data_IF_462359953391
#
_entry.id   IF_462359953391
#
_cell.length_a   1.000
_cell.length_b   1.000
_cell.length_c   1.000
_cell.angle_alpha   90.00
_cell.angle_beta   90.00
_cell.angle_gamma   90.00
#
_symmetry.space_group_name_H-M   'P 1'
#
loop_
_entity.id
_entity.type
_entity.pdbx_description
1 polymer ?
#
# COMPACT_ATOMS: atom_id res chain seq x y z
N UNK A 1 38.28 -27.72 3.35
CA UNK A 1 37.59 -28.39 4.68
C UNK A 1 37.14 -29.55 4.13
N UNK A 2 37.36 -30.65 5.11
CA UNK A 2 36.75 -31.19 5.01
C UNK A 2 35.14 -31.83 5.43
N UNK A 3 34.69 -30.72 6.24
CA UNK A 3 33.61 -30.42 7.00
C UNK A 3 32.33 -30.45 5.35
N UNK A 4 33.06 -29.52 4.41
CA UNK A 4 32.02 -29.56 3.20
C UNK A 4 31.61 -30.94 2.83
N UNK A 5 32.59 -31.46 2.29
CA UNK A 5 32.68 -32.94 2.36
C UNK A 5 31.74 -33.70 2.55
N UNK A 6 32.09 -33.76 3.42
CA UNK A 6 31.04 -34.55 4.92
C UNK A 6 29.32 -34.04 4.62
N UNK A 7 29.20 -32.83 4.83
CA UNK A 7 27.89 -31.98 4.71
C UNK A 7 27.07 -32.71 3.52
N UNK A 8 27.64 -32.26 2.54
CA UNK A 8 27.22 -32.72 0.82
C UNK A 8 27.08 -34.00 1.03
N UNK A 9 28.07 -35.18 1.19
CA UNK A 9 27.39 -36.80 1.09
C UNK A 9 26.58 -36.91 2.17
N UNK A 10 26.14 -36.18 3.32
CA UNK A 10 25.17 -36.39 4.29
C UNK A 10 23.99 -36.04 3.65
N UNK A 11 23.45 -35.09 3.01
CA UNK A 11 22.46 -34.63 1.89
C UNK A 11 22.56 -35.29 0.74
N UNK A 12 23.06 -35.87 0.09
CA UNK A 12 23.18 -37.17 -1.15
C UNK A 12 22.72 -37.97 -0.68
N UNK A 13 23.24 -39.08 0.37
CA UNK A 13 22.72 -39.96 0.99
C UNK A 13 21.14 -40.43 1.52
N UNK A 14 20.31 -38.92 1.65
CA UNK A 14 18.99 -38.93 2.64
C UNK A 14 18.29 -37.61 2.16
N UNK A 15 17.92 -38.26 0.51
CA UNK A 15 17.17 -37.01 -0.30
C UNK A 15 15.92 -36.93 0.08
N UNK A 16 15.23 -38.00 0.86
CA UNK A 16 13.83 -37.25 1.51
C UNK A 16 13.79 -36.52 2.69
N UNK A 17 15.29 -37.12 3.35
CA UNK A 17 15.13 -35.62 4.59
C UNK A 17 15.30 -34.25 4.00
N UNK A 18 16.78 -34.16 3.40
CA UNK A 18 16.72 -32.89 2.32
C UNK A 18 15.51 -32.54 1.76
N UNK A 19 14.64 -33.21 1.44
CA UNK A 19 13.37 -32.64 1.04
C UNK A 19 12.43 -32.05 1.34
N UNK A 20 12.07 -32.50 3.10
CA UNK A 20 11.42 -32.43 3.65
C UNK A 20 11.74 -30.61 4.21
N UNK A 21 13.23 -30.97 4.79
CA UNK A 21 13.80 -29.57 4.94
C UNK A 21 13.76 -28.15 3.68
N UNK A 22 13.65 -29.01 2.74
CA UNK A 22 14.08 -28.16 1.57
C UNK A 22 12.62 -27.21 1.27
N UNK A 23 11.56 -28.07 1.72
CA UNK A 23 9.81 -28.08 1.37
C UNK A 23 9.71 -26.98 2.33
N UNK A 24 9.63 -27.35 3.81
CA UNK A 24 9.49 -26.36 5.01
C UNK A 24 9.81 -25.00 5.06
N UNK A 25 11.47 -24.81 4.45
CA UNK A 25 12.10 -23.69 4.32
C UNK A 25 11.79 -22.90 2.80
N UNK A 26 11.05 -23.56 1.54
CA UNK A 26 10.51 -23.30 0.78
C UNK A 26 9.42 -22.60 0.71
N UNK A 27 8.90 -23.33 1.85
CA UNK A 27 7.15 -23.22 1.80
C UNK A 27 6.77 -21.78 2.77
N UNK A 28 7.86 -21.37 3.53
CA UNK A 28 8.02 -20.91 4.47
C UNK A 28 8.28 -18.66 3.94
N UNK A 29 9.25 -19.02 3.05
CA UNK A 29 10.36 -18.05 2.12
C UNK A 29 8.78 -17.54 1.30
N UNK A 30 8.13 -18.56 0.47
CA UNK A 30 6.87 -17.98 -0.28
C UNK A 30 5.97 -17.35 0.17
N UNK A 31 5.55 -17.61 1.84
CA UNK A 31 4.65 -17.07 2.80
C UNK A 31 5.26 -15.63 2.74
N UNK A 32 6.15 -15.39 3.03
CA UNK A 32 6.91 -14.22 3.70
C UNK A 32 6.78 -13.29 2.46
N UNK A 33 7.22 -14.08 1.57
CA UNK A 33 7.52 -12.79 0.09
C UNK A 33 6.28 -12.49 -0.17
N UNK A 34 5.52 -13.59 -0.57
CA UNK A 34 3.84 -13.13 -1.01
C UNK A 34 3.08 -12.18 -0.34
N UNK A 35 3.05 -12.29 1.33
CA UNK A 35 2.94 -11.54 2.23
C UNK A 35 3.50 -9.88 2.39
N UNK A 36 4.58 -9.86 1.84
CA UNK A 36 5.67 -9.03 1.96
C UNK A 36 4.74 -8.33 0.24
N UNK A 37 4.74 -8.62 -0.44
CA UNK A 37 3.85 -8.02 -1.74
C UNK A 37 2.69 -7.94 -1.42
N UNK A 38 2.00 -8.28 -0.93
CA UNK A 38 0.46 -7.84 -0.88
C UNK A 38 0.30 -7.22 0.05
N UNK A 39 1.04 -6.78 0.91
CA UNK A 39 1.24 -5.79 1.74
C UNK A 39 2.21 -4.96 1.14
N UNK A 40 2.90 -4.50 0.47
CA UNK A 40 3.19 -3.51 -0.46
C UNK A 40 2.41 -3.26 -1.53
N UNK A 41 1.82 -3.90 -2.31
CA UNK A 41 0.89 -3.60 -3.10
C UNK A 41 -0.59 -2.90 -2.73
N UNK A 42 -1.10 -3.02 -1.44
CA UNK A 42 -2.04 -2.64 -0.74
C UNK A 42 -1.48 -1.41 -0.15
N UNK A 43 -0.51 -1.00 0.20
CA UNK A 43 0.52 0.48 0.66
C UNK A 43 0.47 1.36 -0.98
N UNK A 44 1.34 0.45 -1.56
CA UNK A 44 1.17 1.65 -3.10
C UNK A 44 -0.39 2.04 -3.80
N UNK A 45 -1.02 1.11 -3.70
CA UNK A 45 -2.21 1.53 -3.75
C UNK A 45 -3.00 2.96 -3.15
N UNK A 46 -2.80 2.79 -1.86
CA UNK A 46 -3.09 3.66 -0.82
C UNK A 46 -2.46 4.93 -1.54
N UNK A 47 -0.82 5.11 -1.44
CA UNK A 47 -0.53 6.22 -1.45
C UNK A 47 -0.93 6.81 -2.93
N UNK A 48 -1.12 5.95 -4.09
CA UNK A 48 -1.55 6.27 -5.33
C UNK A 48 -2.60 7.05 -5.16
N UNK A 49 -3.41 6.24 -4.66
CA UNK A 49 -5.30 7.05 -4.02
C UNK A 49 -4.89 8.11 -3.20
N UNK A 50 -4.33 8.23 -2.26
CA UNK A 50 -4.73 8.71 -1.81
C UNK A 50 -3.36 10.46 -1.50
N UNK A 51 -2.48 10.21 -2.19
CA UNK A 51 -1.75 11.22 -2.44
C UNK A 51 -1.19 12.03 -3.66
N UNK A 52 -1.13 10.80 -5.02
CA UNK A 52 -0.42 11.34 -6.39
C UNK A 52 -1.68 11.85 -6.72
N UNK A 53 -3.27 11.61 -6.65
CA UNK A 53 -4.17 11.61 -7.16
C UNK A 53 -4.96 13.08 -6.52
N UNK A 54 -4.36 13.46 -5.02
CA UNK A 54 -4.94 14.16 -4.66
C UNK A 54 -3.98 15.99 -3.88
N UNK A 55 -4.63 16.66 -3.69
CA UNK A 55 -3.82 17.79 -3.22
C UNK A 55 -2.63 17.44 -1.65
N UNK A 56 -1.62 17.84 -1.26
CA UNK A 56 -0.66 17.92 -0.66
C UNK A 56 -1.31 18.80 0.95
N UNK A 57 -1.63 20.06 -0.01
CA UNK A 57 -1.86 20.94 1.06
C UNK A 57 -3.29 21.09 1.17
N UNK A 58 -4.18 21.45 2.07
CA UNK A 58 -4.79 22.00 2.18
C UNK A 58 -5.50 23.33 3.19
N UNK A 59 -5.80 24.38 2.83
CA UNK A 59 -5.82 25.76 3.84
C UNK A 59 -7.30 26.04 3.30
N UNK A 60 -8.00 25.69 5.30
CA UNK A 60 -9.41 25.53 5.39
C UNK A 60 -9.31 26.59 6.29
N UNK A 61 -10.77 27.17 6.58
CA UNK A 61 -11.05 27.70 7.98
C UNK A 61 -10.85 27.15 8.86
N UNK A 62 -10.73 27.68 9.86
CA UNK A 62 -10.86 27.31 11.43
C UNK A 62 -12.00 27.09 12.11
N UNK A 63 -11.81 26.04 13.05
CA UNK A 63 -13.23 25.59 13.53
C UNK A 63 -14.59 26.48 13.91
N UNK A 64 -14.62 27.79 14.05
CA UNK A 64 -15.70 28.97 13.70
C UNK A 64 -15.63 29.56 12.57
N UNK A 65 -15.15 29.59 11.36
CA UNK A 65 -15.00 30.27 10.21
C UNK A 65 -16.06 28.90 9.05
N UNK A 66 -16.49 29.62 8.06
CA UNK A 66 -17.14 28.51 7.51
C UNK A 66 -16.30 28.91 5.69
N UNK A 67 -15.29 29.49 5.70
CA UNK A 67 -14.99 30.15 4.36
C UNK A 67 -13.91 30.96 4.51
N UNK A 68 -12.84 30.72 3.02
CA UNK A 68 -11.47 31.31 3.32
C UNK A 68 -12.13 32.52 2.48
N UNK A 69 -12.05 33.30 2.94
CA UNK A 69 -11.84 34.85 2.88
C UNK A 69 -10.83 35.58 1.43
N UNK A 70 -10.35 36.46 0.64
CA UNK A 70 -9.39 36.87 0.27
C UNK A 70 -8.99 35.72 -0.15
N UNK A 71 -9.12 34.60 -1.16
CA UNK A 71 -8.58 33.21 -1.33
C UNK A 71 -7.88 33.30 -2.70
N UNK A 72 -7.60 34.55 -3.50
CA UNK A 72 -7.02 34.45 -4.13
C UNK A 72 -5.27 35.30 -3.70
N UNK A 73 -5.32 35.98 -2.30
CA UNK A 73 -4.66 36.31 -2.00
C UNK A 73 -3.62 35.18 -1.11
N UNK A 74 -4.34 34.34 -0.29
CA UNK A 74 -3.96 33.25 -0.04
C UNK A 74 -3.42 32.21 -1.26
N UNK A 75 -4.09 31.73 -2.00
CA UNK A 75 -3.27 31.37 -3.50
C UNK A 75 -2.28 31.88 -3.87
N UNK A 76 -2.12 33.34 -4.07
CA UNK A 76 -0.84 33.70 -4.61
C UNK A 76 0.21 33.38 -3.60
N UNK A 77 0.05 33.63 -2.19
CA UNK A 77 1.01 33.34 -1.40
C UNK A 77 1.67 31.95 -1.34
N UNK A 78 0.36 30.86 -1.59
CA UNK A 78 0.70 29.62 -1.54
C UNK A 78 1.28 29.23 -2.79
N UNK A 79 1.31 29.35 -3.99
CA UNK A 79 2.12 29.49 -5.34
C UNK A 79 3.23 30.37 -4.99
N UNK A 80 3.56 30.90 -3.98
CA UNK A 80 5.46 31.80 -4.21
C UNK A 80 5.90 31.05 -3.23
N UNK A 81 5.09 29.43 -2.63
CA UNK A 81 5.91 28.70 -1.40
C UNK A 81 7.37 28.02 -2.79
N UNK A 82 8.42 27.47 -2.39
CA UNK A 82 9.12 26.64 -2.91
C UNK A 82 8.84 25.20 -3.26
N UNK A 83 8.53 24.64 -4.31
CA UNK A 83 8.33 23.54 -4.30
C UNK A 83 6.33 23.43 -4.72
N UNK A 84 5.74 24.35 -4.69
CA UNK A 84 4.52 24.23 -5.22
C UNK A 84 4.30 24.12 -6.45
N UNK A 85 3.64 23.40 -6.60
CA UNK A 85 3.38 22.99 -8.09
C UNK A 85 2.12 23.22 -9.11
N UNK A 86 1.05 23.70 -8.04
CA UNK A 86 -0.09 23.77 -8.60
C UNK A 86 -1.30 24.17 -7.57
N UNK A 87 -1.74 24.84 -7.54
CA UNK A 87 -2.99 25.83 -6.63
C UNK A 87 -4.14 26.00 -7.11
N UNK A 88 -5.15 25.29 -6.19
CA UNK A 88 -6.52 25.40 -6.72
C UNK A 88 -7.25 25.97 -5.57
N UNK A 89 -8.47 26.75 -6.12
CA UNK A 89 -9.25 27.56 -5.04
C UNK A 89 -10.52 26.77 -5.23
N UNK A 90 -11.36 25.42 -4.19
CA UNK A 90 -12.02 25.22 -4.30
C UNK A 90 -13.45 25.52 -3.29
N UNK A 91 -14.34 25.69 -3.92
CA UNK A 91 -16.10 25.91 -3.10
C UNK A 91 -16.99 24.58 -3.11
N UNK A 92 -16.77 23.36 -2.28
CA UNK A 92 -16.94 22.32 -2.30
C UNK A 92 -18.52 22.66 -1.18
N UNK A 93 -19.82 22.08 -1.45
CA UNK A 93 -21.45 22.16 -1.88
C UNK A 93 -21.90 20.72 -1.56
N UNK A 94 -23.12 20.94 -0.51
CA UNK A 94 -24.32 19.36 -0.95
C UNK A 94 -25.51 20.39 -1.73
N UNK A 95 -26.33 19.10 -2.37
CA UNK A 95 -26.84 19.65 -3.07
C UNK A 95 -28.14 18.22 -3.38
N UNK A 96 -28.78 18.73 -4.02
CA UNK A 96 -29.69 17.73 -4.95
C UNK A 96 -29.69 17.88 -6.89
N UNK A 97 -29.44 16.85 -7.54
CA UNK A 97 -29.85 17.02 -8.57
C UNK A 97 -30.94 16.27 -9.35
N UNK A 98 -31.80 16.70 -10.26
CA UNK A 98 -32.65 16.27 -10.26
C UNK A 98 -33.06 15.78 -12.22
N UNK A 99 -32.81 15.25 -12.57
CA UNK A 99 -33.13 14.70 -14.20
C UNK A 99 -34.64 14.14 -14.16
N UNK A 100 -35.81 14.58 -14.75
CA UNK A 100 -37.10 14.10 -14.88
C UNK A 100 -37.41 13.63 -13.32
N UNK A 101 -38.03 11.99 -13.58
CA UNK A 101 -38.47 12.37 -12.35
C UNK A 101 -37.17 11.32 -11.16
N UNK A 102 -35.95 11.51 -11.70
CA UNK A 102 -34.93 11.14 -10.86
C UNK A 102 -34.01 12.34 -10.02
N UNK A 103 -34.13 12.13 -8.62
CA UNK A 103 -33.89 13.03 -7.53
C UNK A 103 -32.08 12.36 -7.08
N UNK A 104 -31.28 12.58 -7.16
CA UNK A 104 -30.05 12.41 -6.19
C UNK A 104 -29.51 13.10 -5.29
N UNK A 105 -29.05 12.75 -4.23
CA UNK A 105 -28.44 13.79 -3.06
C UNK A 105 -26.81 13.81 -3.58
N UNK A 106 -25.81 14.50 -3.89
CA UNK A 106 -24.64 15.06 -4.21
C UNK A 106 -24.28 15.82 -3.83
N UNK A 107 -22.78 16.25 -4.42
CA UNK A 107 -21.40 16.98 -3.81
C UNK A 107 -21.75 17.66 -4.96
N UNK A 108 -20.86 19.18 -4.60
CA UNK A 108 -20.41 20.04 -6.06
C UNK A 108 -19.29 20.70 -5.44
N UNK A 109 -18.73 20.22 -6.45
CA UNK A 109 -17.29 21.24 -6.35
C UNK A 109 -17.45 22.41 -7.56
N UNK A 110 -16.82 23.82 -6.54
CA UNK A 110 -16.74 24.80 -7.43
C UNK A 110 -15.49 25.08 -7.70
N UNK A 111 -15.15 25.23 -9.38
CA UNK A 111 -13.48 25.37 -9.46
C UNK A 111 -13.21 26.43 -10.24
N UNK A 112 -11.75 26.57 -10.57
CA UNK A 112 -11.47 26.93 -12.05
C UNK A 112 -10.37 26.14 -12.31
N UNK A 113 -10.83 25.63 -14.10
CA UNK A 113 -10.77 24.30 -14.24
C UNK A 113 -9.33 24.17 -14.82
N UNK A 114 -8.56 25.35 -15.12
CA UNK A 114 -7.04 25.59 -15.19
C UNK A 114 -6.27 25.31 -13.75
N UNK A 115 -6.38 25.57 -13.02
CA UNK A 115 -6.30 25.71 -12.09
C UNK A 115 -6.35 24.12 -11.30
N UNK A 116 -7.17 23.62 -11.32
CA UNK A 116 -7.90 22.33 -11.05
C UNK A 116 -7.22 21.03 -11.44
N UNK A 117 -7.14 21.37 -13.09
CA UNK A 117 -6.55 20.55 -13.44
C UNK A 117 -4.66 20.13 -13.85
N UNK A 118 -4.53 21.15 -13.16
CA UNK A 118 -2.67 21.22 -12.94
C UNK A 118 -3.08 20.64 -11.70
N UNK A 119 -3.73 20.70 -10.81
CA UNK A 119 -3.17 20.35 -9.12
C UNK A 119 -3.84 18.50 -9.48
N UNK A 120 -4.98 18.23 -9.98
CA UNK A 120 -5.45 17.17 -9.64
C UNK A 120 -5.63 16.02 -11.34
N UNK A 121 -4.69 16.59 -12.42
CA UNK A 121 -4.82 15.71 -13.38
C UNK A 121 -6.12 16.07 -13.93
N UNK A 122 -7.20 15.86 -13.84
CA UNK A 122 -8.45 16.28 -13.92
C UNK A 122 -9.23 15.31 -15.01
N UNK A 123 -8.07 16.31 -16.16
CA UNK A 123 -8.35 15.69 -17.76
C UNK A 123 -8.24 13.99 -17.86
N UNK A 124 -7.18 13.65 -17.29
CA UNK A 124 -7.11 11.80 -17.46
C UNK A 124 -8.12 11.36 -17.17
N UNK A 125 -9.02 11.81 -16.37
CA UNK A 125 -10.57 10.88 -15.98
C UNK A 125 -11.43 11.34 -16.19
N UNK A 126 -11.68 12.59 -17.71
CA UNK A 126 -12.61 13.02 -18.52
C UNK A 126 -12.83 11.54 -19.37
N UNK A 127 -14.29 10.91 -19.37
CA UNK A 127 -14.37 9.97 -20.85
C UNK A 127 -15.19 10.67 -21.69
N UNK A 128 -15.79 12.04 -21.42
CA UNK A 128 -16.42 13.05 -22.45
C UNK A 128 -16.68 14.28 -22.22
N UNK A 129 -16.63 15.20 -23.40
CA UNK A 129 -16.49 16.36 -23.19
C UNK A 129 -15.34 17.13 -22.86
N UNK A 130 -15.32 18.72 -22.88
CA UNK A 130 -13.45 19.52 -22.78
C UNK A 130 -13.74 19.97 -21.64
N UNK A 131 -13.41 20.01 -20.13
CA UNK A 131 -13.04 20.06 -19.19
C UNK A 131 -12.97 21.68 -18.71
N UNK A 132 -12.29 21.85 -20.01
CA UNK A 132 -12.14 23.38 -19.53
C UNK A 132 -13.27 24.44 -20.33
N UNK A 133 -14.20 23.67 -20.86
CA UNK A 133 -15.76 24.46 -21.20
C UNK A 133 -16.10 24.97 -20.02
N UNK A 134 -16.13 24.30 -18.30
CA UNK A 134 -16.76 25.36 -17.39
C UNK A 134 -16.02 26.32 -17.29
N UNK A 135 -14.89 27.04 -17.75
CA UNK A 135 -14.91 28.06 -17.85
C UNK A 135 -15.62 29.27 -18.79
N UNK A 136 -16.19 28.80 -19.73
CA UNK A 136 -16.39 29.22 -21.14
C UNK A 136 -18.15 29.36 -20.53
N UNK A 137 -18.58 28.23 -19.60
CA UNK A 137 -20.12 27.97 -19.93
C UNK A 137 -20.32 28.10 -18.32
N UNK A 138 -21.21 29.32 -17.37
CA UNK A 138 -21.29 29.50 -16.23
C UNK A 138 -22.62 28.53 -15.88
N UNK A 139 -23.48 27.86 -16.33
CA UNK A 139 -24.38 26.92 -16.60
C UNK A 139 -24.08 25.63 -17.17
N UNK A 140 -22.58 24.96 -16.48
CA UNK A 140 -22.53 23.76 -17.23
C UNK A 140 -21.45 23.09 -15.74
N UNK A 141 -22.02 21.92 -15.75
CA UNK A 141 -21.61 20.66 -15.11
C UNK A 141 -21.02 19.33 -15.77
N UNK A 142 -19.36 19.08 -14.94
CA UNK A 142 -18.88 17.72 -15.49
C UNK A 142 -19.71 16.44 -14.40
N UNK A 143 -19.91 15.56 -14.64
CA UNK A 143 -20.85 14.02 -13.43
C UNK A 143 -20.01 12.99 -13.41
N UNK A 144 -20.09 12.85 -12.79
CA UNK A 144 -19.21 10.85 -12.35
C UNK A 144 -20.24 10.62 -12.99
N UNK A 145 -19.45 8.96 -13.48
CA UNK A 145 -20.55 8.08 -14.61
C UNK A 145 -21.52 7.46 -13.65
N UNK A 146 -21.02 6.95 -12.86
CA UNK A 146 -22.29 6.27 -11.51
C UNK A 146 -23.40 7.27 -10.91
N UNK A 147 -23.11 8.46 -10.91
CA UNK A 147 -23.88 9.34 -10.92
C UNK A 147 -24.63 9.84 -11.66
N UNK A 148 -24.16 9.61 -13.15
CA UNK A 148 -25.04 9.88 -14.51
C UNK A 148 -25.71 8.57 -14.88
N UNK A 149 -25.33 7.53 -14.30
CA UNK A 149 -26.02 6.22 -14.43
C UNK A 149 -27.08 6.21 -13.75
N UNK A 150 -27.39 6.43 -12.60
CA UNK A 150 -28.33 6.61 -11.18
C UNK A 150 -29.31 7.62 -11.57
N UNK A 151 -29.24 8.57 -12.03
CA UNK A 151 -29.97 9.85 -12.68
C UNK A 151 -30.71 9.69 -13.78
N UNK A 152 -29.97 8.36 -15.09
CA UNK A 152 -30.31 8.06 -16.40
C UNK A 152 -30.15 9.53 -17.17
N UNK A 153 -28.78 10.63 -17.29
CA UNK A 153 -28.66 11.52 -17.87
C UNK A 153 -27.09 11.21 -18.78
N UNK A 154 -27.15 11.93 -19.93
CA UNK A 154 -26.19 12.02 -20.56
C UNK A 154 -25.65 13.05 -21.01
N UNK A 155 -24.70 12.99 -21.54
CA UNK A 155 -23.73 14.32 -21.98
C UNK A 155 -24.82 15.48 -22.90
N UNK A 156 -24.94 16.76 -22.74
CA UNK A 156 -25.59 17.42 -23.35
C UNK A 156 -26.80 17.50 -22.84
N UNK A 157 -27.42 16.65 -21.81
CA UNK A 157 -28.69 17.17 -21.09
C UNK A 157 -28.71 17.99 -19.87
N UNK A 158 -29.84 18.88 -19.81
CA UNK A 158 -29.85 19.92 -18.89
C UNK A 158 -31.00 18.92 -17.87
N UNK A 159 -29.81 19.00 -16.25
CA UNK A 159 -30.46 19.08 -15.32
C UNK A 159 -30.83 20.28 -13.81
N UNK A 160 -31.48 19.87 -13.09
CA UNK A 160 -31.85 21.25 -12.12
C UNK A 160 -31.04 20.42 -10.71
N UNK A 161 -29.77 21.87 -10.41
CA UNK A 161 -29.18 21.66 -8.94
C UNK A 161 -30.08 22.26 -8.47
N UNK A 162 -29.98 21.80 -7.15
CA UNK A 162 -31.11 22.43 -6.02
C UNK A 162 -30.42 22.48 -4.62
N UNK A 163 -30.12 24.01 -4.16
CA UNK A 163 -29.18 23.92 -2.62
C UNK A 163 -30.24 25.46 -2.03
N UNK A 164 -30.97 24.15 -0.97
CA UNK A 164 -31.66 25.37 -0.21
C UNK A 164 -32.77 25.71 -0.99
N UNK A 165 -33.00 26.68 -1.25
CA UNK A 165 -34.11 27.17 -1.98
C UNK A 165 -33.73 27.81 -3.46
N UNK A 166 -32.59 27.57 -3.68
CA UNK A 166 -32.01 28.03 -4.86
C UNK A 166 -32.33 26.74 -5.84
N UNK A 167 -32.28 26.80 -6.98
CA UNK A 167 -32.79 25.91 -8.13
C UNK A 167 -32.22 26.60 -9.57
N UNK A 168 -31.13 25.87 -10.14
CA UNK A 168 -30.53 26.41 -11.13
C UNK A 168 -30.59 24.77 -12.44
N UNK A 169 -30.88 25.67 -13.59
CA UNK A 169 -30.75 24.58 -14.53
C UNK A 169 -29.15 24.78 -14.91
N UNK A 170 -28.84 23.59 -15.10
CA UNK A 170 -27.17 23.03 -15.66
C UNK A 170 -27.19 22.04 -16.68
N UNK A 171 -26.51 22.39 -17.50
CA UNK A 171 -26.13 21.61 -18.79
C UNK A 171 -24.60 20.95 -18.59
N UNK A 172 -24.99 19.13 -18.88
CA UNK A 172 -23.88 17.92 -18.55
C UNK A 172 -23.20 18.45 -19.97
N UNK A 173 -21.53 19.01 -19.82
CA UNK A 173 -20.78 19.79 -20.86
C UNK A 173 -19.72 18.51 -20.54
N UNK A 174 -20.09 17.58 -19.79
CA UNK A 174 -19.49 16.06 -20.11
C UNK A 174 -19.39 15.15 -18.98
N UNK A 175 -18.49 13.64 -18.96
CA UNK A 175 -18.33 12.93 -17.83
C UNK A 175 -17.32 12.88 -17.39
N UNK A 176 -16.76 12.10 -16.15
CA UNK A 176 -15.59 11.82 -15.58
C UNK A 176 -15.72 10.27 -15.07
N UNK A 177 -14.29 9.70 -14.49
CA UNK A 177 -14.21 8.76 -13.78
C UNK A 177 -13.03 8.20 -13.43
N UNK A 178 -13.51 8.69 -12.16
CA UNK A 178 -12.15 8.34 -11.19
C UNK A 178 -11.98 6.80 -10.63
N UNK A 179 -12.73 6.18 -10.78
CA UNK A 179 -13.00 4.58 -10.14
C UNK A 179 -12.77 5.03 -8.30
N UNK A 180 -13.66 6.03 -7.85
CA UNK A 180 -13.31 6.09 -6.35
C UNK A 180 -14.87 6.29 -6.28
N UNK A 181 -15.45 6.20 -5.38
CA UNK A 181 -16.92 6.94 -4.95
C UNK A 181 -17.33 7.92 -5.13
N UNK A 182 -16.13 8.83 -5.63
CA UNK A 182 -16.38 10.41 -6.54
C UNK A 182 -17.29 10.33 -7.49
N UNK A 183 -16.92 9.42 -8.06
CA UNK A 183 -18.22 8.54 -9.47
C UNK A 183 -19.66 9.23 -9.28
N UNK A 184 -20.19 8.66 -7.96
CA UNK A 184 -21.61 8.37 -7.35
C UNK A 184 -21.86 9.78 -7.17
N UNK A 185 -21.25 10.64 -7.00
CA UNK A 185 -22.22 11.52 -5.79
C UNK A 185 -21.07 13.02 -6.13
N UNK A 186 -20.11 12.96 -6.95
CA UNK A 186 -19.52 14.44 -7.47
C UNK A 186 -20.25 14.97 -8.80
N UNK A 187 -20.06 16.40 -8.47
CA UNK A 187 -19.92 17.25 -9.66
C UNK A 187 -19.01 18.22 -9.49
N UNK A 188 -18.26 18.69 -10.94
CA UNK A 188 -17.97 19.73 -10.81
C UNK A 188 -18.35 20.92 -11.36
N UNK A 189 -18.57 22.21 -10.84
CA UNK A 189 -19.22 23.31 -11.66
C UNK A 189 -18.24 24.31 -11.53
N UNK A 190 -18.64 25.46 -12.62
CA UNK A 190 -17.50 26.73 -12.14
C UNK A 190 -17.71 27.40 -10.87
N UNK A 191 -16.53 27.82 -10.36
CA UNK A 191 -16.38 28.45 -9.61
C UNK A 191 -17.51 29.60 -8.95
N UNK A 192 -17.94 30.71 -9.89
CA UNK A 192 -19.07 31.64 -9.87
C UNK A 192 -20.15 30.71 -9.91
N UNK A 193 -20.23 29.76 -10.34
CA UNK A 193 -21.96 28.85 -9.83
C UNK A 193 -21.99 28.37 -8.47
N UNK A 194 -20.78 28.20 -8.20
CA UNK A 194 -20.71 27.62 -6.82
C UNK A 194 -20.89 28.37 -6.01
N UNK A 195 -20.47 29.85 -5.96
CA UNK A 195 -20.83 31.18 -5.21
C UNK A 195 -22.08 31.49 -5.24
N UNK A 196 -22.34 31.61 -6.23
CA UNK A 196 -24.02 31.59 -6.52
C UNK A 196 -25.17 31.04 -5.59
N UNK A 197 -24.75 29.64 -5.73
CA UNK A 197 -25.67 28.54 -5.30
C UNK A 197 -25.75 28.49 -3.32
N UNK A 198 -24.37 29.54 -3.33
CA UNK A 198 -24.17 29.39 -1.73
C UNK A 198 -24.79 30.61 -1.03
N UNK A 199 -24.85 31.67 -1.77
CA UNK A 199 -25.75 32.74 -1.41
C UNK A 199 -24.40 33.69 -1.08
N UNK A 200 -23.04 33.33 -1.12
CA UNK A 200 -21.59 34.17 -0.82
C UNK A 200 -21.02 34.24 -1.85
N UNK A 201 -20.69 35.78 -2.21
CA UNK A 201 -19.56 36.37 -3.27
C UNK A 201 -18.51 35.39 -2.94
N UNK A 202 -17.15 36.49 -3.24
CA UNK A 202 -15.90 36.24 -3.16
C UNK A 202 -15.47 35.21 -2.18
N UNK A 203 -15.91 33.77 -1.76
CA UNK A 203 -15.16 33.08 -1.05
C UNK A 203 -15.19 31.68 -1.51
N UNK A 204 -14.55 31.10 -0.69
CA UNK A 204 -13.89 29.47 -1.28
C UNK A 204 -14.20 28.64 0.18
N UNK A 205 -14.57 27.16 0.06
CA UNK A 205 -14.45 26.66 1.24
C UNK A 205 -12.86 26.03 1.55
N UNK A 206 -11.58 26.00 0.72
CA UNK A 206 -10.84 25.73 0.86
C UNK A 206 -9.54 26.02 -0.49
N UNK A 207 -8.81 26.31 -0.40
CA UNK A 207 -7.16 26.52 -1.20
C UNK A 207 -6.22 25.56 -0.72
N UNK A 208 -6.16 24.93 -2.06
CA UNK A 208 -5.63 23.41 -1.83
C UNK A 208 -4.14 23.91 -2.59
N UNK A 209 -3.46 22.82 -2.68
CA UNK A 209 -2.13 23.06 -3.50
C UNK A 209 -1.47 21.30 -3.72
N UNK A 210 -0.51 21.32 -4.74
CA UNK A 210 0.39 19.70 -5.10
C UNK A 210 1.76 20.80 -4.85
N UNK A 211 2.87 19.47 -4.27
CA UNK A 211 3.76 20.27 -4.42
C UNK A 211 5.04 19.00 -4.79
N UNK A 212 6.05 18.96 -5.21
CA UNK A 212 7.17 18.59 -5.70
C UNK A 212 7.37 17.62 -4.32
N UNK A 213 7.44 17.54 -3.52
CA UNK A 213 8.03 16.76 -2.05
C UNK A 213 6.86 16.69 -1.41
N UNK A 214 5.92 15.44 -1.13
CA UNK A 214 5.17 15.07 -0.42
C UNK A 214 5.34 14.88 1.03
N UNK A 215 7.26 14.92 1.56
CA UNK A 215 7.51 14.60 2.55
C UNK A 215 7.61 16.29 3.38
N UNK A 216 7.99 16.94 2.75
CA UNK A 216 8.12 18.27 2.96
C UNK A 216 7.00 18.77 3.60
N UNK A 217 5.75 18.63 2.92
CA UNK A 217 4.37 19.04 3.27
C UNK A 217 4.36 19.53 4.71
N UNK A 218 4.86 18.85 5.57
CA UNK A 218 4.37 19.16 7.20
C UNK A 218 5.28 20.53 7.77
N UNK A 219 6.28 20.74 7.11
CA UNK A 219 6.98 22.06 7.11
C UNK A 219 6.89 23.29 6.67
N UNK A 220 6.16 22.81 5.60
CA UNK A 220 5.23 24.11 4.64
C UNK A 220 3.96 24.42 5.79
N UNK A 221 3.26 23.21 6.24
CA UNK A 221 1.80 23.88 6.68
C UNK A 221 1.80 24.22 7.97
N UNK A 222 3.34 23.77 8.56
CA UNK A 222 3.47 24.29 10.19
C UNK A 222 3.98 26.32 10.00
N UNK A 223 4.88 26.20 8.78
CA UNK A 223 5.35 27.70 8.71
C UNK A 223 3.98 28.74 7.82
N UNK A 224 3.28 27.82 7.36
CA UNK A 224 1.58 28.71 6.80
C UNK A 224 0.84 28.76 7.98
N UNK A 225 0.24 28.14 9.17
CA UNK A 225 -0.27 28.29 10.69
C UNK A 225 0.59 29.22 10.84
N UNK A 226 1.83 29.67 11.37
CA UNK A 226 2.22 30.65 11.42
C UNK A 226 1.62 32.57 10.81
N UNK A 227 1.82 32.15 9.61
CA UNK A 227 1.37 33.15 9.03
C UNK A 227 -0.06 33.77 8.56
N UNK A 228 -0.96 32.75 8.26
CA UNK A 228 -1.95 32.88 7.87
C UNK A 228 -2.78 32.67 9.32
N UNK A 229 -4.07 33.08 9.47
CA UNK A 229 -5.30 32.76 10.07
C UNK A 229 -6.31 31.98 9.98
N UNK A 230 -5.38 30.93 9.32
CA UNK A 230 -6.55 29.37 8.34
C UNK A 230 -5.99 28.67 8.91
N UNK A 231 -6.32 27.35 8.62
CA UNK A 231 -6.04 26.16 9.57
C UNK A 231 -5.40 25.58 8.25
N UNK A 232 -3.51 25.25 8.20
CA UNK A 232 -3.08 24.33 7.05
C UNK A 232 -2.85 22.98 7.67
N UNK A 233 -3.26 22.37 6.57
CA UNK A 233 -3.03 20.82 7.08
C UNK A 233 -2.60 20.05 5.74
N UNK A 234 -1.32 18.88 5.95
CA UNK A 234 -0.98 18.44 4.92
C UNK A 234 -1.60 17.40 4.73
N UNK A 235 -1.76 16.67 3.56
CA UNK A 235 -2.19 15.48 3.35
C UNK A 235 -1.93 13.91 4.88
N UNK A 236 -0.69 14.30 5.11
CA UNK A 236 -0.53 13.60 6.18
C UNK A 236 -1.80 13.92 7.39
N UNK A 237 -2.06 15.03 7.91
CA UNK A 237 -2.96 15.60 8.54
C UNK A 237 -4.71 14.77 8.20
N UNK A 238 -4.79 15.12 6.87
CA UNK A 238 -6.36 14.56 6.11
C UNK A 238 -5.95 13.26 6.21
N UNK A 239 -5.11 12.91 6.39
CA UNK A 239 -5.52 11.19 6.25
C UNK A 239 -4.50 10.11 7.30
N UNK A 240 -4.25 11.04 8.83
CA UNK A 240 -3.71 10.54 9.89
C UNK A 240 -4.42 8.81 10.12
N UNK A 241 -5.73 8.89 9.86
CA UNK A 241 -6.30 7.52 10.51
C UNK A 241 -5.71 6.33 9.34
N UNK A 242 -5.67 6.96 8.20
CA UNK A 242 -5.15 5.64 7.37
C UNK A 242 -3.98 5.42 7.51
N UNK A 243 -2.93 6.58 7.67
CA UNK A 243 -1.70 6.63 8.23
C UNK A 243 -1.35 5.37 9.62
N UNK A 244 -1.92 5.97 10.64
CA UNK A 244 -2.16 5.27 11.62
C UNK A 244 -2.49 3.55 11.24
N UNK A 245 -3.25 3.22 10.21
CA UNK A 245 -3.90 2.30 10.13
C UNK A 245 -3.01 1.23 9.45
N UNK A 246 -1.87 1.69 8.42
CA UNK A 246 -0.42 1.49 7.88
C UNK A 246 0.20 0.95 9.07
N UNK A 247 0.55 2.16 10.08
CA UNK A 247 1.32 1.98 10.68
C UNK A 247 0.98 0.60 11.81
N UNK A 248 0.16 0.13 12.19
CA UNK A 248 -0.67 -0.95 13.27
C UNK A 248 -0.80 -2.02 11.94
N UNK A 249 -1.15 -1.74 10.65
CA UNK A 249 -0.73 -3.26 9.94
C UNK A 249 0.43 -3.49 9.97
N UNK A 250 1.51 -2.73 10.00
CA UNK A 250 3.37 -3.06 10.26
C UNK A 250 3.24 -3.87 11.26
N UNK A 251 2.97 -3.28 12.59
CA UNK A 251 2.72 -4.42 13.79
C UNK A 251 2.33 -5.57 13.51
N UNK A 252 1.03 -5.64 12.94
CA UNK A 252 1.07 -7.17 12.56
C UNK A 252 1.81 -7.77 11.97
N UNK A 253 2.17 -7.59 10.73
CA UNK A 253 3.17 -8.06 9.53
C UNK A 253 4.29 -8.26 11.04
N UNK A 254 5.09 -7.86 11.29
CA UNK A 254 5.83 -8.10 12.06
C UNK A 254 5.50 -9.39 13.04
N UNK A 255 4.69 -9.44 13.65
CA UNK A 255 3.81 -11.21 14.45
C UNK A 255 4.18 -11.91 13.60
N UNK A 256 3.07 -11.35 12.57
CA UNK A 256 3.26 -13.02 11.39
C UNK A 256 4.71 -13.17 11.39
N UNK A 257 5.79 -12.45 10.59
CA UNK A 257 6.63 -12.87 10.54
C UNK A 257 7.37 -13.84 11.75
N UNK A 258 7.11 -12.94 12.62
CA UNK A 258 7.75 -13.81 13.85
C UNK A 258 6.91 -14.97 14.41
N UNK A 259 5.52 -15.30 13.93
CA UNK A 259 5.29 -16.75 13.96
C UNK A 259 5.36 -17.62 12.67
N UNK A 260 5.60 -17.17 11.53
CA UNK A 260 6.47 -17.79 10.82
C UNK A 260 7.56 -18.10 10.70
N UNK A 261 8.52 -17.30 11.68
CA UNK A 261 9.81 -17.93 11.86
C UNK A 261 10.09 -19.07 12.45
N UNK A 262 8.89 -19.35 13.70
CA UNK A 262 8.87 -19.56 14.91
C UNK A 262 8.94 -21.15 14.29
N UNK A 263 7.16 -21.29 13.64
CA UNK A 263 6.71 -22.20 12.95
C UNK A 263 8.06 -22.94 11.71
N UNK A 264 8.57 -22.53 11.26
CA UNK A 264 9.42 -22.91 10.32
C UNK A 264 10.43 -22.88 11.20
N UNK A 265 11.19 -22.43 11.64
CA UNK A 265 12.46 -22.46 13.05
C UNK A 265 12.45 -24.22 13.90
N UNK A 266 11.16 -24.68 14.31
CA UNK A 266 10.22 -25.77 15.06
C UNK A 266 10.32 -26.66 13.79
N UNK A 267 10.12 -26.65 12.40
CA UNK A 267 10.12 -27.58 11.24
C UNK A 267 11.66 -28.36 11.41
N UNK A 268 12.71 -27.32 11.11
CA UNK A 268 13.87 -27.07 10.92
C UNK A 268 14.67 -28.07 12.28
N UNK A 269 14.34 -27.68 13.27
CA UNK A 269 15.41 -28.17 14.25
C UNK A 269 14.62 -29.70 14.38
N UNK A 270 13.35 -30.09 14.31
CA UNK A 270 12.93 -31.42 14.69
C UNK A 270 13.12 -32.36 13.82
N UNK A 271 13.45 -31.52 12.31
CA UNK A 271 14.35 -32.82 11.50
C UNK A 271 15.66 -32.63 11.81
N UNK A 272 16.48 -31.87 12.25
CA UNK A 272 17.57 -32.17 12.66
C UNK A 272 17.92 -32.50 13.78
N UNK A 273 17.22 -33.14 14.45
CA UNK A 273 17.45 -33.77 15.85
C UNK A 273 17.00 -34.98 15.69
N UNK A 274 16.18 -35.45 14.51
CA UNK A 274 16.01 -36.72 14.11
C UNK A 274 17.04 -36.99 13.35
N UNK A 275 17.60 -36.35 12.33
CA UNK A 275 19.11 -36.37 11.44
C UNK A 275 20.31 -36.47 12.52
N UNK A 276 20.40 -35.67 13.60
CA UNK A 276 21.22 -36.38 14.50
C UNK A 276 21.32 -37.79 15.29
N UNK A 277 19.91 -37.57 15.61
CA UNK A 277 19.67 -39.17 16.14
C UNK A 277 19.81 -40.40 15.55
N UNK A 278 19.25 -40.47 14.11
CA UNK A 278 19.52 -41.71 13.18
C UNK A 278 21.30 -41.72 12.85
N UNK A 279 22.42 -40.80 13.23
CA UNK A 279 23.75 -40.73 12.87
C UNK A 279 24.36 -40.30 14.01
N UNK A 280 23.74 -41.09 15.33
CA UNK A 280 24.76 -40.80 16.80
C UNK A 280 26.30 -41.53 16.57
N UNK A 281 25.77 -42.87 16.04
CA UNK A 281 27.04 -43.68 15.99
C UNK A 281 28.11 -43.11 14.71
N UNK A 282 27.61 -42.35 14.00
CA UNK A 282 29.16 -41.77 13.03
C UNK A 282 29.57 -40.87 13.36
N UNK A 283 28.86 -39.69 13.93
CA UNK A 283 29.03 -38.50 14.69
C UNK A 283 30.11 -38.72 15.99
N UNK A 284 29.99 -40.17 16.79
CA UNK A 284 30.90 -40.78 17.98
C UNK A 284 32.27 -41.40 16.93
N UNK A 285 32.40 -41.92 15.59
CA UNK A 285 33.09 -42.52 15.33
C UNK A 285 33.99 -41.19 14.66
N UNK A 286 33.58 -40.32 14.19
CA UNK A 286 34.26 -39.06 13.71
C UNK A 286 34.64 -38.49 15.19
N UNK A 287 34.40 -38.44 16.32
CA UNK A 287 35.13 -37.99 17.40
C UNK A 287 35.88 -38.71 17.92
N UNK A 288 36.05 -40.24 18.60
CA UNK A 288 36.45 -41.15 18.19
C UNK A 288 38.10 -40.61 17.64
N UNK A 289 38.12 -40.91 16.33
CA UNK A 289 39.26 -40.22 15.48
C UNK A 289 39.69 -38.66 15.66
N UNK A 290 39.56 -37.85 16.58
CA UNK A 290 39.77 -36.21 16.76
C UNK A 290 39.17 -35.32 16.20
N UNK A 291 37.67 -35.36 15.67
CA UNK A 291 37.03 -35.10 15.37
C UNK A 291 36.52 -33.52 16.41
N UNK A 292 36.65 -32.53 16.07
CA UNK A 292 36.76 -31.16 17.54
C UNK A 292 34.95 -31.14 17.18
N UNK A 293 34.61 -30.84 18.41
CA UNK A 293 33.16 -29.88 18.57
C UNK A 293 33.12 -29.15 17.89
N UNK A 294 33.81 -28.43 17.20
CA UNK A 294 33.59 -26.94 16.42
C UNK A 294 33.27 -28.17 15.27
N UNK A 295 34.00 -28.44 14.48
CA UNK A 295 34.01 -29.27 13.36
C UNK A 295 32.76 -29.80 12.99
N UNK A 296 32.24 -30.75 13.92
CA UNK A 296 30.97 -31.28 14.03
C UNK A 296 30.25 -30.33 13.96
N UNK A 297 29.80 -29.13 14.72
CA UNK A 297 28.69 -28.28 14.55
C UNK A 297 29.02 -27.40 13.55
N UNK A 298 30.07 -27.16 12.67
CA UNK A 298 30.58 -26.83 11.20
C UNK A 298 29.61 -27.85 10.05
N UNK A 299 29.90 -28.75 10.35
CA UNK A 299 29.24 -29.41 9.47
C UNK A 299 27.93 -29.75 9.54
N UNK A 300 27.11 -29.09 10.45
CA UNK A 300 25.74 -29.17 10.71
C UNK A 300 25.17 -28.04 10.06
N UNK A 301 25.96 -26.94 10.13
CA UNK A 301 26.31 -25.30 9.91
C UNK A 301 25.87 -25.14 8.06
N UNK A 302 27.24 -26.48 7.80
CA UNK A 302 27.25 -26.29 6.52
C UNK A 302 26.11 -27.01 5.47
N UNK A 303 25.52 -27.71 6.29
CA UNK A 303 24.55 -28.69 5.88
C UNK A 303 23.06 -27.82 5.79
N UNK A 304 22.76 -27.12 6.43
CA UNK A 304 21.75 -25.74 6.73
C UNK A 304 22.43 -24.50 5.61
N UNK A 305 23.41 -24.27 5.37
CA UNK A 305 23.91 -23.26 4.07
C UNK A 305 24.00 -23.89 2.90
N UNK A 306 24.20 -25.06 2.56
CA UNK A 306 23.49 -25.88 0.96
C UNK A 306 22.16 -25.97 0.72
N UNK A 307 21.67 -25.95 1.97
CA UNK A 307 20.02 -26.29 2.13
C UNK A 307 19.18 -24.93 1.45
N UNK A 308 20.07 -23.95 1.95
CA UNK A 308 19.08 -23.05 1.93
C UNK A 308 19.06 -22.12 0.36
N UNK A 309 20.12 -21.93 -0.59
CA UNK A 309 19.69 -21.32 -1.47
C UNK A 309 18.58 -21.94 -2.67
N UNK A 310 18.74 -23.31 -2.70
CA UNK A 310 17.44 -23.88 -3.22
C UNK A 310 16.19 -23.68 -2.68
N UNK A 311 15.93 -24.01 -1.18
CA UNK A 311 14.85 -23.97 -0.79
C UNK A 311 14.57 -21.91 -0.85
N UNK A 312 15.32 -20.98 -0.92
CA UNK A 312 14.80 -19.71 -1.81
C UNK A 312 14.51 -19.54 -2.79
N UNK A 313 15.31 -20.18 -3.60
CA UNK A 313 14.92 -20.23 -4.69
C UNK A 313 13.48 -20.68 -5.13
N UNK A 314 13.26 -22.20 -4.87
CA UNK A 314 12.01 -22.38 -5.14
C UNK A 314 10.71 -21.90 -4.18
N UNK A 315 11.06 -21.00 -2.96
CA UNK A 315 10.14 -20.54 -2.63
C UNK A 315 9.55 -19.40 -2.88
N UNK A 316 10.92 -18.61 -4.00
CA UNK A 316 11.06 -17.55 -4.62
C UNK A 316 9.84 -17.36 -5.65
N UNK A 317 9.90 -18.59 -6.10
CA UNK A 317 9.63 -19.27 -7.65
C UNK A 317 7.96 -19.18 -7.33
N UNK A 318 7.63 -19.77 -6.21
CA UNK A 318 6.23 -20.46 -5.09
C UNK A 318 5.63 -19.19 -5.24
N UNK A 319 6.30 -17.94 -4.69
CA UNK A 319 5.91 -16.97 -4.36
C UNK A 319 5.52 -16.21 -5.53
N UNK A 320 6.14 -15.74 -6.34
CA UNK A 320 5.50 -15.34 -8.04
C UNK A 320 4.98 -16.46 -8.45
N UNK A 321 4.97 -17.45 -8.71
CA UNK A 321 3.20 -17.96 -9.69
C UNK A 321 2.07 -17.69 -8.96
N UNK A 322 2.34 -17.96 -7.55
CA UNK A 322 1.21 -17.79 -6.65
C UNK A 322 1.00 -16.74 -6.68
N UNK A 323 1.04 -15.44 -6.65
CA UNK A 323 0.71 -14.18 -7.02
C UNK A 323 0.23 -13.92 -8.18
N UNK A 324 0.96 -13.91 -9.07
CA UNK A 324 0.28 -14.09 -10.78
C UNK A 324 -0.72 -15.16 -10.08
N UNK A 325 -1.26 -15.84 -9.85
CA UNK A 325 -2.59 -16.64 -9.98
C UNK A 325 -2.94 -16.18 -9.14
N UNK A 326 -2.93 -15.37 -7.98
CA UNK A 326 -4.07 -14.73 -7.19
C UNK A 326 -4.80 -13.44 -8.64
N UNK A 327 -3.45 -12.83 -8.48
CA UNK A 327 -3.73 -11.24 -9.50
C UNK A 327 -4.64 -11.68 -10.78
N UNK A 328 -4.46 -13.18 -11.17
CA UNK A 328 -5.37 -13.31 -12.34
C UNK A 328 -6.88 -13.62 -12.39
N UNK A 329 -7.22 -13.46 -10.80
CA UNK A 329 -8.73 -13.46 -10.16
C UNK A 329 -8.75 -11.90 -9.69
N UNK A 330 -9.72 -11.20 -10.68
CA UNK A 330 -10.32 -10.01 -10.51
C UNK A 330 -11.27 -9.85 -9.07
N UNK A 331 -10.71 -9.84 -7.93
CA UNK A 331 -11.63 -9.72 -6.91
C UNK A 331 -12.01 -8.12 -6.59
N UNK A 332 -13.56 -8.21 -7.08
CA UNK A 332 -13.55 -6.55 -6.80
C UNK A 332 -13.81 -6.59 -5.35
N UNK A 333 -13.32 -5.46 -4.98
CA UNK A 333 -13.30 -5.53 -3.30
C UNK A 333 -14.41 -4.10 -3.67
N UNK A 334 -15.67 -4.01 -2.47
CA UNK A 334 -16.31 -3.02 -2.33
C UNK A 334 -15.79 -1.49 -2.43
N UNK A 335 -15.36 -0.56 -2.86
CA UNK A 335 -15.22 0.70 -2.81
C UNK A 335 -15.45 1.47 -1.88
N UNK A 336 -16.64 1.37 -1.52
CA UNK A 336 -17.43 2.02 -0.68
C UNK A 336 -16.95 1.36 1.00
N UNK A 337 -15.94 0.07 1.12
CA UNK A 337 -15.31 0.05 2.33
C UNK A 337 -13.75 -0.06 2.35
N UNK A 338 -13.55 -0.17 0.87
CA UNK A 338 -12.03 -0.45 0.89
C UNK A 338 -11.34 0.28 0.27
N UNK A 339 -11.96 1.57 -0.13
CA UNK A 339 -11.24 2.94 -1.00
C UNK A 339 -10.26 2.31 -2.23
N UNK A 340 -10.28 1.05 -2.56
CA UNK A 340 -9.15 0.35 -3.71
C UNK A 340 -10.29 -0.47 -4.30
N UNK A 341 -9.85 -0.21 -5.75
CA UNK A 341 -10.89 -0.92 -6.34
C UNK A 341 -10.55 -2.52 -7.43
N UNK A 342 -9.10 -2.37 -6.93
CA UNK A 342 -8.49 -3.89 -7.10
C UNK A 342 -7.51 -3.98 -6.23
N UNK A 343 -7.29 -5.90 -6.04
CA UNK A 343 -5.96 -5.98 -5.00
C UNK A 343 -4.99 -5.76 -6.17
N UNK A 344 -4.21 -5.40 -5.82
CA UNK A 344 -2.47 -5.53 -6.33
C UNK A 344 -1.52 -5.91 -5.26
N UNK A 345 -0.33 -6.94 -6.11
CA UNK A 345 0.58 -7.56 -5.52
C UNK A 345 1.85 -7.13 -6.32
N UNK A 346 2.49 -6.26 -5.60
CA UNK A 346 3.87 -5.46 -5.48
C UNK A 346 5.09 -6.88 -5.49
N UNK A 347 5.76 -7.35 -6.60
CA UNK A 347 6.94 -8.48 -6.54
C UNK A 347 8.41 -7.89 -6.85
N UNK A 348 8.81 -6.95 -5.54
CA UNK A 348 10.01 -6.33 -5.73
C UNK A 348 10.56 -7.18 -5.44
N UNK A 349 12.45 -6.90 -6.25
CA UNK A 349 13.35 -7.61 -6.07
C UNK A 349 13.93 -7.56 -4.40
N UNK A 350 13.99 -6.78 -3.86
CA UNK A 350 14.37 -6.79 -2.58
C UNK A 350 13.65 -7.80 -1.46
N UNK A 351 12.56 -7.71 -1.95
CA UNK A 351 11.33 -8.86 -0.87
C UNK A 351 12.18 -10.42 -1.32
N UNK A 352 12.66 -10.81 -1.88
CA UNK A 352 13.67 -12.07 -2.71
C UNK A 352 15.07 -11.87 -1.80
N UNK A 353 15.25 -10.90 -1.40
CA UNK A 353 16.65 -10.38 -0.55
C UNK A 353 16.49 -11.00 0.22
N UNK A 354 15.53 -10.00 1.23
CA UNK A 354 15.07 -9.95 2.56
C UNK A 354 14.64 -11.40 2.68
N UNK A 355 13.60 -12.36 2.12
CA UNK A 355 13.36 -13.65 2.21
C UNK A 355 14.57 -15.03 2.23
N UNK A 356 15.41 -14.40 1.34
CA UNK A 356 16.55 -15.72 1.37
C UNK A 356 17.65 -14.83 2.87
N UNK A 357 17.46 -13.66 3.20
CA UNK A 357 17.94 -13.46 4.79
C UNK A 357 17.63 -13.97 5.70
N UNK A 358 16.40 -13.85 5.88
CA UNK A 358 15.48 -14.54 6.93
C UNK A 358 15.31 -16.23 6.93
N UNK A 359 15.83 -16.77 5.63
CA UNK A 359 15.69 -18.37 5.69
C UNK A 359 16.96 -18.59 6.04
N UNK A 360 17.84 -18.46 5.51
CA UNK A 360 19.53 -18.61 6.30
C UNK A 360 19.36 -18.23 7.73
N UNK A 361 19.05 -17.25 8.28
CA UNK A 361 18.74 -16.61 9.86
C UNK A 361 18.01 -18.06 10.60
N UNK A 362 16.62 -18.17 9.95
CA UNK A 362 15.69 -19.29 10.31
C UNK A 362 16.47 -20.84 10.11
N UNK A 363 17.13 -21.11 9.21
CA UNK A 363 18.18 -22.21 9.44
C UNK A 363 18.91 -22.14 10.15
N UNK A 364 19.70 -20.87 9.82
CA UNK A 364 21.10 -21.36 11.20
C UNK A 364 20.06 -21.39 12.85
N UNK A 365 19.80 -20.24 13.03
CA UNK A 365 18.65 -20.58 14.35
C UNK A 365 18.82 -21.52 15.03
N UNK A 366 17.67 -22.41 14.24
CA UNK A 366 17.44 -23.85 14.40
C UNK A 366 17.91 -25.05 14.34
N UNK A 367 19.13 -25.00 13.64
CA UNK A 367 20.19 -25.94 13.47
C UNK A 367 21.10 -25.47 14.62
N UNK A 368 21.11 -24.31 15.27
CA UNK A 368 22.04 -24.30 16.49
C UNK A 368 22.03 -25.10 17.85
N UNK A 369 20.61 -25.30 18.12
CA UNK A 369 20.72 -26.08 19.21
C UNK A 369 20.78 -28.29 18.87
N UNK A 370 20.35 -28.23 17.62
CA UNK A 370 20.81 -29.80 17.22
C UNK A 370 21.87 -30.39 17.31
N UNK A 371 23.29 -29.10 16.46
CA UNK A 371 24.18 -29.49 16.66
C UNK A 371 25.06 -29.07 17.48
N UNK A 372 24.59 -27.89 18.32
CA UNK A 372 24.97 -28.21 20.00
C UNK A 372 25.11 -29.18 20.56
N UNK A 373 23.82 -30.02 20.56
CA UNK A 373 23.65 -30.86 21.04
C UNK A 373 24.17 -32.27 21.15
N UNK A 374 24.68 -32.51 19.87
CA UNK A 374 25.12 -33.70 18.50
C UNK A 374 26.65 -33.60 19.20
N UNK A 375 27.32 -32.16 19.00
CA UNK A 375 28.54 -31.83 19.27
C UNK A 375 29.38 -31.93 21.01
N UNK A 376 28.46 -32.29 21.50
CA UNK A 376 28.43 -32.46 23.09
C UNK A 376 28.07 -34.24 23.69
N UNK A 377 27.95 -34.98 22.59
CA UNK A 377 28.25 -36.34 22.87
C UNK A 377 28.83 -37.31 23.52
N UNK A 378 28.94 -38.48 24.29
CA UNK A 378 29.91 -38.73 24.78
C UNK A 378 30.20 -39.98 23.40
N UNK A 379 31.57 -39.64 22.70
CA UNK A 379 32.01 -41.20 21.58
C UNK A 379 31.56 -42.06 22.20
N UNK A 380 31.87 -42.57 23.64
CA UNK A 380 31.65 -43.97 24.16
C UNK A 380 30.00 -44.74 24.27
N UNK A 381 29.48 -43.55 24.31
CA UNK A 381 27.88 -43.70 24.11
C UNK A 381 27.47 -43.48 22.96
N UNK A 382 27.81 -42.98 22.62
CA UNK A 382 27.55 -42.84 20.55
C UNK A 382 27.53 -44.29 20.00
N UNK A 383 28.77 -44.42 20.50
CA UNK A 383 29.33 -45.71 19.47
C UNK A 383 28.23 -47.11 20.45
N UNK A 384 28.59 -46.95 21.49
CA UNK A 384 27.66 -48.20 22.20
C UNK A 384 26.03 -47.94 22.27
N UNK A 385 25.34 -46.87 21.76
CA UNK A 385 23.81 -47.06 21.64
C UNK A 385 23.05 -47.27 20.71
N UNK A 386 23.56 -48.63 20.24
CA UNK A 386 22.53 -49.71 18.95
C UNK A 386 21.85 -50.29 19.57
#
# INVERSE_FOLDING_TARGET
>A
MYEFSIAQRHILRNPRMALFTVAAVTLAVAIIVLFMGIMSGFQEEIITTTVENNPHIYIQPKEDENYVYLYRTVSNILWAYPGVEAVSARLAGKGAAKYKDEVRAISFLGVNPEDEDRMMDVRSDIISGDFQDLDRRKYAAFIGTGLAEKLKIGQEDDFTLTRGNISVRIKVAGLFETGTAADDSLIYIPLMLAQDLIEMGDVVSEVDAKVADIYQVSLITTDLNRRFAYDSKSWQDMNADILNLIETQRVFAWIFYLLIFAIAGFGIANTMIMIVSRRTREIGILMAMGATRRSILKVFILESLILAPPSALMGGILAYLSAQLIMSYEIELPSEVYMISKMTISMKPEFFVWAVGIALTVNFVAGLYPAWKASRMDPVVAIGSA
#
